data_IF_292768257253
#
_entry.id   IF_292768257253
#
_cell.length_a   1.000
_cell.length_b   1.000
_cell.length_c   1.000
_cell.angle_alpha   90.00
_cell.angle_beta   90.00
_cell.angle_gamma   90.00
#
_symmetry.space_group_name_H-M   'P 1'
#
loop_
_entity.id
_entity.type
_entity.pdbx_description
1 polymer ?
#
# COMPACT_ATOMS: atom_id res chain seq x y z
N UNK A 1 -1.85 -1.99 9.23
CA UNK A 1 -1.29 -1.97 7.69
C UNK A 1 0.25 -2.44 7.39
N UNK A 2 0.95 -1.26 8.00
CA UNK A 2 2.65 -1.20 7.71
C UNK A 2 3.20 -2.93 8.63
N UNK A 3 2.88 -3.26 9.37
CA UNK A 3 3.48 -4.35 10.87
C UNK A 3 3.11 -5.67 9.71
N UNK A 4 1.85 -5.80 9.16
CA UNK A 4 1.00 -6.80 8.47
C UNK A 4 1.49 -6.86 7.11
N UNK A 5 2.92 -6.21 6.30
CA UNK A 5 3.38 -5.92 5.37
C UNK A 5 4.65 -6.54 5.40
N UNK A 6 5.24 -6.25 6.84
CA UNK A 6 7.10 -6.95 7.35
C UNK A 6 7.26 -8.35 6.42
N UNK A 7 6.16 -9.30 7.17
CA UNK A 7 6.59 -10.55 5.97
C UNK A 7 6.52 -10.29 4.81
N UNK A 8 5.62 -9.92 3.90
CA UNK A 8 5.74 -9.62 2.87
C UNK A 8 6.99 -8.94 2.29
N UNK A 9 7.37 -8.28 2.96
CA UNK A 9 8.64 -7.90 2.78
C UNK A 9 10.03 -7.99 2.18
N UNK A 10 10.04 -9.05 3.76
CA UNK A 10 10.99 -9.89 3.75
C UNK A 10 11.09 -11.26 2.72
N UNK A 11 9.82 -11.53 2.65
CA UNK A 11 9.92 -12.99 1.60
C UNK A 11 9.91 -12.54 0.12
N UNK A 12 9.27 -11.36 -0.11
CA UNK A 12 9.45 -10.69 -1.74
C UNK A 12 10.84 -9.62 -1.92
N UNK A 13 11.25 -8.89 -0.95
CA UNK A 13 12.07 -7.96 -1.12
C UNK A 13 11.98 -6.62 -1.89
N UNK A 14 10.39 -5.89 -1.63
CA UNK A 14 10.14 -4.86 -2.02
C UNK A 14 10.58 -3.34 -0.79
N UNK A 15 10.67 -2.24 -1.99
CA UNK A 15 10.87 -1.59 -0.86
C UNK A 15 9.38 -0.40 -0.52
N UNK A 16 9.57 -0.17 0.57
CA UNK A 16 8.00 0.39 0.93
C UNK A 16 8.15 1.75 1.32
N UNK A 17 8.08 3.07 0.52
CA UNK A 17 7.36 4.38 1.04
C UNK A 17 6.30 4.53 1.82
N UNK A 18 6.13 5.39 2.73
CA UNK A 18 5.11 5.46 3.92
C UNK A 18 5.15 7.28 3.58
N UNK A 19 3.65 7.87 2.58
CA UNK A 19 3.63 8.97 2.33
C UNK A 19 2.59 9.26 3.45
N UNK A 20 2.77 10.91 4.17
CA UNK A 20 1.30 11.47 4.81
C UNK A 20 0.79 12.12 4.11
N UNK A 21 -0.62 11.55 4.23
CA UNK A 21 -1.56 12.43 2.91
C UNK A 21 -2.02 13.63 3.65
N UNK A 22 -1.53 14.14 4.96
CA UNK A 22 -1.87 15.17 5.14
C UNK A 22 -0.62 16.37 5.12
N UNK A 23 0.06 15.71 4.49
CA UNK A 23 1.40 16.87 3.44
C UNK A 23 1.38 17.12 2.78
N UNK A 24 0.73 16.24 1.87
CA UNK A 24 0.79 16.65 0.32
C UNK A 24 -1.08 17.00 -0.10
N UNK A 25 -1.33 17.84 -0.75
CA UNK A 25 -2.51 18.60 -0.88
C UNK A 25 -3.70 17.48 -1.99
N UNK A 26 -2.40 16.79 -3.23
CA UNK A 26 -3.04 15.94 -4.01
C UNK A 26 -3.63 14.61 -3.43
N UNK A 27 -2.35 14.22 -2.68
CA UNK A 27 -3.23 12.84 -1.75
C UNK A 27 -4.27 13.24 -0.45
N UNK A 28 -4.14 14.39 0.03
CA UNK A 28 -5.44 14.63 0.57
C UNK A 28 -6.70 14.50 0.22
N UNK A 29 -7.00 15.33 -1.19
CA UNK A 29 -7.95 15.68 -2.09
C UNK A 29 -8.54 14.68 -2.31
N UNK A 30 -7.43 12.98 -2.56
CA UNK A 30 -7.44 11.75 -3.28
C UNK A 30 -8.26 10.81 -2.69
N UNK A 31 -7.37 11.04 -0.97
CA UNK A 31 -7.53 9.60 -0.45
C UNK A 31 -8.39 10.10 1.14
N UNK A 32 -7.86 11.39 1.77
CA UNK A 32 -9.00 11.90 2.61
C UNK A 32 -8.62 11.17 3.98
N UNK A 33 -10.04 10.43 4.26
CA UNK A 33 -10.12 9.83 5.41
C UNK A 33 -10.01 8.51 5.05
N UNK A 34 -9.88 7.56 3.56
CA UNK A 34 -9.35 6.16 3.22
C UNK A 34 -8.15 6.02 3.67
N UNK A 35 -7.08 6.69 4.56
CA UNK A 35 -6.24 6.19 4.76
C UNK A 35 -6.19 4.97 6.27
N UNK A 36 -5.39 3.64 5.90
CA UNK A 36 -4.44 4.35 5.41
C UNK A 36 -4.40 3.26 3.86
N UNK A 37 -4.11 3.35 3.19
CA UNK A 37 -4.40 3.24 1.42
C UNK A 37 -2.70 2.47 1.21
N UNK A 38 -3.05 1.28 0.38
CA UNK A 38 -1.34 1.01 0.01
C UNK A 38 -1.44 0.87 -1.64
N UNK A 39 -0.71 1.52 -1.96
CA UNK A 39 -0.47 1.46 -3.59
C UNK A 39 0.60 0.80 -3.77
N UNK A 40 0.58 0.18 -4.97
CA UNK A 40 2.07 -0.15 -6.08
C UNK A 40 1.76 0.68 -7.34
N UNK A 41 2.96 1.46 -6.94
CA UNK A 41 2.86 2.80 -8.24
C UNK A 41 1.76 3.69 -8.30
N UNK A 42 0.90 3.24 -9.62
CA UNK A 42 -0.35 3.99 -9.71
C UNK A 42 -1.32 3.05 -9.05
N UNK A 43 -1.12 1.60 -8.94
CA UNK A 43 -2.82 1.25 -9.09
C UNK A 43 -2.60 0.80 -7.12
N UNK A 44 -3.93 1.15 -6.91
CA UNK A 44 -4.45 0.70 -5.08
C UNK A 44 -5.03 -0.43 -5.10
N UNK A 45 -4.08 -1.66 -4.39
CA UNK A 45 -4.26 -3.02 -3.53
C UNK A 45 -5.47 -2.83 -2.65
N UNK A 46 -5.17 -2.02 -2.09
CA UNK A 46 -6.55 -1.76 -0.78
C UNK A 46 -6.64 -0.33 0.09
N UNK A 47 -7.38 -0.34 0.65
CA UNK A 47 -7.56 0.96 1.83
C UNK A 47 -8.33 0.60 3.42
N UNK A 48 -8.50 0.92 4.03
CA UNK A 48 -8.37 0.62 5.80
C UNK A 48 -7.60 -0.65 6.72
N UNK A 49 -8.09 -1.80 5.62
CA UNK A 49 -6.73 -3.07 5.98
C UNK A 49 -5.78 -3.19 5.15
N UNK A 50 -5.13 -4.00 5.16
CA UNK A 50 -4.71 -5.03 4.10
C UNK A 50 -5.09 -6.07 3.76
N UNK A 51 -5.65 -6.27 2.48
CA UNK A 51 -5.71 -7.44 1.43
C UNK A 51 -4.75 -8.07 1.18
N UNK A 52 -4.38 -9.00 1.66
CA UNK A 52 -3.51 -9.96 1.94
C UNK A 52 -3.62 -11.18 0.14
N UNK A 53 -5.00 -10.83 -0.26
CA UNK A 53 -5.09 -12.20 -1.27
C UNK A 53 -4.70 -11.24 -2.29
N UNK A 54 -5.43 -9.64 -2.40
CA UNK A 54 -4.67 -8.74 -3.55
C UNK A 54 -3.36 -8.37 -3.45
N UNK A 55 -2.67 -8.24 -2.52
CA UNK A 55 -1.42 -8.34 -2.18
C UNK A 55 -0.47 -9.23 -2.71
N UNK A 56 -0.90 -10.35 -2.50
CA UNK A 56 -0.40 -11.69 -3.09
C UNK A 56 -0.75 -11.66 -4.77
N UNK A 57 -1.72 -11.76 -5.13
CA UNK A 57 -2.53 -11.47 -6.85
C UNK A 57 -0.88 -10.29 -7.17
N UNK A 58 -1.04 -9.27 -6.82
CA UNK A 58 0.00 -8.27 -7.46
C UNK A 58 1.50 -9.00 -7.64
N UNK A 59 2.02 -9.38 -6.35
CA UNK A 59 2.93 -9.35 -5.97
C UNK A 59 3.22 -10.62 -7.31
N UNK A 60 2.43 -12.30 -7.31
CA UNK A 60 2.41 -12.45 -8.15
C UNK A 60 2.86 -12.18 -9.37
N UNK A 61 1.77 -11.45 -9.99
CA UNK A 61 1.92 -10.32 -11.18
C UNK A 61 3.30 -9.94 -11.86
N UNK A 62 4.19 -9.50 -11.02
CA UNK A 62 5.35 -8.59 -10.83
C UNK A 62 6.27 -9.44 -10.64
N UNK A 63 6.40 -10.33 -10.15
CA UNK A 63 7.13 -11.45 -9.77
C UNK A 63 8.14 -12.28 -11.02
#
# INVERSE_FOLDING_TARGET
>A
MLAELAPWRERYGFELEVLDVDDDPVLTERFDELVPVLMAGETEICHYHLDAERLAAHLREIS
#
